data_IF_069066168391
#
_entry.id   IF_069066168391
#
_cell.length_a   1.000
_cell.length_b   1.000
_cell.length_c   1.000
_cell.angle_alpha   90.00
_cell.angle_beta   90.00
_cell.angle_gamma   90.00
#
_symmetry.space_group_name_H-M   'P 1'
#
loop_
_entity.id
_entity.type
_entity.pdbx_description
1 polymer ?
#
# COMPACT_ATOMS: atom_id res chain seq x y z
N UNK A 1 1.86 5.61 23.61
CA UNK A 1 1.75 6.03 22.27
C UNK A 1 2.83 5.29 21.47
N UNK A 2 2.52 5.58 20.22
CA UNK A 2 3.34 5.64 18.60
C UNK A 2 4.05 4.25 19.31
N UNK A 3 3.59 2.97 18.81
CA UNK A 3 4.43 1.95 18.20
C UNK A 3 4.26 1.57 16.83
N UNK A 4 5.78 2.14 16.39
CA UNK A 4 5.47 2.37 14.85
C UNK A 4 6.38 3.52 14.25
N UNK A 5 6.50 4.42 15.03
CA UNK A 5 7.39 5.68 14.79
C UNK A 5 8.53 5.64 14.26
N UNK A 6 8.71 4.98 14.60
CA UNK A 6 10.63 5.33 15.04
C UNK A 6 11.34 4.57 14.00
N UNK A 7 10.82 3.93 12.76
CA UNK A 7 11.04 3.25 11.28
C UNK A 7 11.02 4.15 9.90
N UNK A 8 9.38 5.29 10.28
CA UNK A 8 9.47 6.85 9.74
C UNK A 8 10.50 7.13 9.78
N UNK A 9 10.51 7.46 11.39
CA UNK A 9 11.48 9.17 11.00
C UNK A 9 12.93 8.79 10.41
N UNK A 10 13.72 7.58 10.82
CA UNK A 10 14.69 7.11 10.21
C UNK A 10 15.39 7.65 8.61
N UNK A 11 14.28 7.11 7.79
CA UNK A 11 14.06 6.95 6.39
C UNK A 11 13.71 8.62 6.20
N UNK A 12 13.21 9.05 6.82
CA UNK A 12 12.86 10.68 7.20
C UNK A 12 14.04 11.55 7.23
N UNK A 13 14.76 11.21 7.93
CA UNK A 13 16.18 12.03 8.27
C UNK A 13 17.15 11.30 7.55
N UNK A 14 17.44 10.06 6.57
CA UNK A 14 18.45 9.90 5.11
C UNK A 14 17.67 10.91 4.06
N UNK A 15 16.41 11.46 4.06
CA UNK A 15 16.13 12.06 2.67
C UNK A 15 15.65 13.42 3.31
N UNK A 16 16.48 14.58 4.73
CA UNK A 16 15.99 15.51 4.82
C UNK A 16 14.81 16.03 5.24
N UNK A 17 13.83 14.97 5.62
CA UNK A 17 12.52 15.45 6.09
C UNK A 17 12.87 16.19 7.57
N UNK A 18 13.29 15.11 8.06
CA UNK A 18 13.81 15.41 9.59
C UNK A 18 15.52 15.82 9.84
N UNK A 19 15.25 16.40 11.11
CA UNK A 19 17.19 16.61 11.10
C UNK A 19 17.16 15.01 12.33
N UNK A 20 18.31 14.92 12.68
CA UNK A 20 18.59 13.96 13.58
C UNK A 20 19.25 14.52 15.12
N UNK A 21 17.98 14.57 16.22
CA UNK A 21 18.75 14.65 17.34
C UNK A 21 20.05 14.81 17.80
N UNK A 22 20.73 13.31 17.68
CA UNK A 22 22.17 13.19 17.66
C UNK A 22 22.56 12.27 17.02
N UNK A 23 23.95 11.61 17.26
CA UNK A 23 24.27 10.74 15.78
C UNK A 23 24.81 11.82 14.54
N UNK A 24 24.99 11.06 13.93
CA UNK A 24 26.12 11.40 12.24
C UNK A 24 26.24 10.27 11.28
N UNK A 25 25.53 11.16 9.82
CA UNK A 25 25.70 10.58 8.63
C UNK A 25 26.80 10.26 8.02
N UNK A 26 27.06 9.37 7.17
CA UNK A 26 28.01 9.46 6.36
C UNK A 26 27.56 8.79 5.02
N UNK A 27 27.72 10.05 4.10
CA UNK A 27 27.52 9.66 2.24
C UNK A 27 29.02 9.75 1.47
N UNK A 28 29.28 8.40 0.98
CA UNK A 28 30.34 8.47 0.18
C UNK A 28 31.89 8.97 1.06
N UNK A 29 31.72 8.25 2.33
CA UNK A 29 32.64 8.52 3.03
C UNK A 29 33.29 10.33 3.80
N UNK A 30 31.89 10.94 3.57
CA UNK A 30 31.69 12.16 4.09
C UNK A 30 30.72 12.01 4.98
N UNK A 31 30.94 12.98 6.26
CA UNK A 31 29.73 13.33 7.11
C UNK A 31 28.94 14.62 6.34
N UNK A 32 27.65 14.06 6.33
CA UNK A 32 26.66 14.99 5.96
C UNK A 32 25.56 15.10 6.97
N UNK A 33 24.84 16.30 6.46
CA UNK A 33 23.39 16.65 6.99
C UNK A 33 22.62 17.33 5.52
N UNK A 34 21.32 16.67 6.09
CA UNK A 34 20.71 17.21 5.38
C UNK A 34 19.25 17.93 5.78
N UNK A 35 19.28 19.24 5.31
CA UNK A 35 18.51 20.11 5.97
C UNK A 35 17.01 20.32 5.25
N UNK A 36 16.72 19.29 3.53
CA UNK A 36 16.16 19.42 3.30
C UNK A 36 16.02 18.11 1.89
N UNK A 37 14.56 17.52 1.81
CA UNK A 37 14.61 16.35 0.77
C UNK A 37 15.88 16.86 -0.88
N UNK A 38 15.56 17.69 -0.95
CA UNK A 38 16.21 18.48 -2.12
C UNK A 38 17.93 18.32 -2.46
N UNK A 39 18.89 18.28 -1.30
CA UNK A 39 20.03 18.23 -0.79
C UNK A 39 20.04 16.37 -0.71
N UNK A 40 19.18 15.86 -0.40
CA UNK A 40 19.76 14.61 -0.26
C UNK A 40 19.31 13.71 -2.35
N UNK A 41 18.29 14.57 -2.61
CA UNK A 41 18.86 14.16 -3.85
C UNK A 41 19.51 14.67 -4.95
N UNK A 42 20.08 15.97 -4.29
CA UNK A 42 21.02 16.09 -5.20
C UNK A 42 22.44 15.29 -4.78
N UNK A 43 22.37 14.86 -3.89
CA UNK A 43 23.22 13.97 -3.66
C UNK A 43 23.52 12.43 -3.80
N UNK A 44 22.43 12.20 -4.55
CA UNK A 44 22.28 10.77 -5.55
C UNK A 44 21.38 9.99 -4.44
N UNK A 45 20.47 10.54 -3.76
CA UNK A 45 19.64 9.47 -2.57
C UNK A 45 18.41 10.08 -3.24
N UNK A 46 17.40 8.76 -3.61
CA UNK A 46 16.05 8.78 -4.05
C UNK A 46 15.25 8.30 -3.05
N UNK A 47 14.02 8.93 -2.67
CA UNK A 47 12.54 7.73 -2.02
C UNK A 47 11.41 8.32 -2.71
N UNK A 48 11.06 6.72 -2.63
CA UNK A 48 9.35 6.49 -3.46
C UNK A 48 9.11 6.25 -1.87
N UNK A 49 7.81 6.87 -2.36
CA UNK A 49 7.52 6.79 -0.66
C UNK A 49 5.96 5.92 -0.57
N UNK A 50 5.40 5.19 0.09
CA UNK A 50 3.92 4.46 0.52
C UNK A 50 2.95 5.11 -0.27
N UNK A 51 3.01 6.80 0.40
CA UNK A 51 1.79 7.24 -1.10
C UNK A 51 2.48 7.97 -1.52
N UNK A 52 2.08 7.52 -3.46
CA UNK A 52 3.01 8.58 -4.41
C UNK A 52 3.03 9.72 -4.53
N UNK A 53 3.99 10.42 -4.71
CA UNK A 53 4.00 12.03 -5.01
C UNK A 53 4.38 12.48 -5.96
N UNK A 54 2.67 12.13 -6.84
CA UNK A 54 2.80 12.12 -8.34
C UNK A 54 1.63 13.20 -8.23
N UNK A 55 1.48 14.05 -9.01
CA UNK A 55 0.77 14.94 -9.43
C UNK A 55 -0.84 14.29 -10.36
N UNK A 56 -1.47 14.41 -10.04
CA UNK A 56 -2.97 13.83 -10.58
C UNK A 56 -3.35 14.08 -12.17
N UNK A 57 -3.06 15.53 -12.43
CA UNK A 57 -3.25 16.21 -13.68
C UNK A 57 -2.62 16.22 -14.29
N UNK A 58 -1.06 15.72 -14.13
CA UNK A 58 -0.05 15.88 -14.67
C UNK A 58 -0.21 14.45 -15.53
N UNK A 59 1.13 15.16 -16.79
CA UNK A 59 1.54 13.47 -17.15
C UNK A 59 2.62 13.10 -16.61
N UNK A 60 3.02 12.13 -16.94
CA UNK A 60 4.12 11.30 -16.83
C UNK A 60 5.39 11.53 -16.94
N UNK A 61 5.56 12.14 -18.12
CA UNK A 61 6.88 13.12 -18.90
C UNK A 61 6.48 14.23 -17.86
N UNK A 62 5.29 15.25 -17.12
CA UNK A 62 5.62 16.26 -16.48
C UNK A 62 6.06 15.69 -14.91
N UNK A 63 5.23 14.93 -14.49
CA UNK A 63 5.93 14.45 -13.64
C UNK A 63 7.14 13.84 -12.82
N UNK A 64 7.97 13.82 -14.39
CA UNK A 64 9.18 13.03 -14.09
C UNK A 64 10.34 14.18 -13.86
N UNK A 65 9.80 15.21 -15.32
CA UNK A 65 11.04 16.77 -15.11
C UNK A 65 10.02 17.20 -14.01
N UNK A 66 9.70 17.12 -13.01
CA UNK A 66 9.03 18.65 -12.62
C UNK A 66 9.99 18.72 -11.35
N UNK A 67 10.61 19.92 -11.05
CA UNK A 67 11.38 20.35 -10.03
C UNK A 67 12.90 20.18 -10.98
N UNK A 68 13.14 19.71 -11.75
CA UNK A 68 14.63 19.58 -12.04
C UNK A 68 15.12 20.93 -12.72
N UNK A 69 16.13 21.32 -11.90
CA UNK A 69 17.05 22.50 -11.98
C UNK A 69 17.30 22.51 -13.83
N UNK A 70 17.07 23.98 -14.26
CA UNK A 70 17.20 23.93 -16.02
C UNK A 70 18.76 24.88 -15.68
N UNK A 71 19.79 24.59 -15.43
CA UNK A 71 21.37 24.82 -16.05
C UNK A 71 21.14 25.37 -17.63
N UNK A 72 20.30 26.65 -17.83
CA UNK A 72 20.66 27.66 -19.13
C UNK A 72 19.74 26.78 -20.32
N UNK A 73 18.79 27.26 -20.82
CA UNK A 73 18.32 26.52 -22.25
C UNK A 73 17.40 25.37 -22.11
N UNK A 74 16.31 25.82 -22.20
CA UNK A 74 14.73 24.84 -21.99
C UNK A 74 15.25 23.27 -22.53
N UNK A 75 15.17 22.62 -21.66
CA UNK A 75 15.26 20.85 -21.76
C UNK A 75 13.79 20.66 -22.72
N UNK A 76 14.01 20.22 -23.92
CA UNK A 76 13.45 19.88 -24.53
C UNK A 76 12.37 18.91 -24.43
N UNK A 77 10.96 19.34 -24.32
CA UNK A 77 10.35 18.19 -24.00
C UNK A 77 10.43 16.96 -24.49
N UNK A 78 11.03 17.08 -25.30
CA UNK A 78 11.41 15.84 -26.63
C UNK A 78 12.72 15.07 -26.48
N UNK A 79 13.40 16.33 -26.25
CA UNK A 79 15.05 15.12 -25.50
C UNK A 79 14.33 14.31 -24.27
N UNK A 80 13.92 14.82 -23.00
CA UNK A 80 13.72 14.49 -21.92
C UNK A 80 12.55 13.30 -22.22
N UNK A 81 11.73 13.57 -23.52
CA UNK A 81 11.19 12.16 -23.55
C UNK A 81 11.63 11.05 -24.34
N UNK A 82 12.61 11.13 -25.08
CA UNK A 82 13.77 10.28 -25.33
C UNK A 82 14.15 9.54 -24.67
N UNK A 83 14.77 9.88 -23.73
CA UNK A 83 15.71 9.94 -22.35
C UNK A 83 14.58 9.36 -21.12
N UNK A 84 13.34 9.53 -20.88
CA UNK A 84 12.40 8.61 -20.44
C UNK A 84 12.36 7.15 -20.80
N UNK A 85 11.95 7.18 -22.05
CA UNK A 85 11.52 5.76 -22.55
C UNK A 85 13.23 4.94 -23.10
N UNK A 86 14.33 5.32 -23.23
CA UNK A 86 15.42 4.98 -22.92
C UNK A 86 15.41 4.16 -21.98
N UNK A 87 15.38 5.00 -20.85
CA UNK A 87 15.67 4.67 -19.58
C UNK A 87 14.38 3.69 -18.93
N UNK A 88 12.99 3.98 -19.12
CA UNK A 88 12.31 2.87 -19.33
C UNK A 88 12.72 1.46 -19.50
N UNK A 89 12.93 1.49 -21.17
CA UNK A 89 13.42 0.30 -21.90
C UNK A 89 14.42 -0.57 -21.03
N UNK A 90 15.31 0.11 -20.99
CA UNK A 90 16.68 -0.58 -20.16
C UNK A 90 15.94 -1.22 -19.19
N UNK A 91 15.16 -0.33 -18.31
CA UNK A 91 15.05 -1.30 -16.64
C UNK A 91 14.00 -2.17 -16.78
N UNK A 92 13.00 -2.26 -18.26
CA UNK A 92 11.99 -2.82 -18.17
C UNK A 92 10.65 -2.70 -17.57
N UNK A 93 10.69 -0.84 -17.25
CA UNK A 93 9.79 -0.49 -16.65
C UNK A 93 8.97 0.31 -17.87
N UNK A 94 7.83 -0.23 -18.31
CA UNK A 94 6.90 0.39 -19.81
C UNK A 94 6.22 1.36 -18.76
N UNK A 95 6.38 2.43 -19.49
CA UNK A 95 5.30 3.54 -18.65
C UNK A 95 4.88 4.24 -20.32
N UNK A 96 3.79 5.17 -20.49
CA UNK A 96 3.01 6.14 -21.50
C UNK A 96 3.34 7.56 -21.10
N UNK A 97 4.58 8.43 -21.75
CA UNK A 97 5.00 9.47 -21.40
C UNK A 97 3.93 10.47 -21.29
N UNK A 98 2.89 10.41 -22.04
CA UNK A 98 1.96 11.59 -22.66
C UNK A 98 0.42 11.41 -21.38
N UNK A 99 0.13 9.85 -20.69
CA UNK A 99 -0.47 9.31 -20.34
C UNK A 99 -0.83 10.34 -19.03
N UNK A 100 -2.16 10.29 -18.72
CA UNK A 100 -2.12 11.59 -16.96
C UNK A 100 -1.78 10.53 -16.09
N UNK A 101 -1.50 10.88 -14.68
CA UNK A 101 -1.14 9.86 -13.66
C UNK A 101 -2.38 9.36 -13.23
N UNK A 102 -3.33 10.21 -13.37
CA UNK A 102 -4.74 9.80 -12.55
C UNK A 102 -5.68 8.58 -13.74
N UNK A 103 -4.93 8.70 -14.95
CA UNK A 103 -5.59 7.05 -16.00
C UNK A 103 -4.63 6.16 -15.64
N UNK A 104 -3.36 5.84 -14.85
CA UNK A 104 -2.68 4.99 -14.59
C UNK A 104 -3.06 3.92 -13.25
N UNK A 105 -3.13 2.29 -13.48
CA UNK A 105 -3.08 1.64 -12.80
C UNK A 105 -2.21 1.89 -11.71
N UNK A 106 -2.26 1.48 -10.07
CA UNK A 106 -1.28 1.97 -9.11
C UNK A 106 0.22 1.28 -9.34
N UNK A 107 0.24 0.19 -9.81
CA UNK A 107 1.62 -0.18 -10.28
C UNK A 107 2.23 0.32 -11.57
N UNK A 108 1.42 1.12 -12.55
CA UNK A 108 1.81 1.71 -13.74
C UNK A 108 2.73 3.35 -12.57
N UNK A 109 1.78 3.53 -11.84
CA UNK A 109 2.39 4.93 -10.98
C UNK A 109 3.49 4.74 -10.35
N UNK A 110 3.51 3.58 -9.87
CA UNK A 110 5.05 3.09 -9.33
C UNK A 110 6.21 2.84 -10.04
N UNK A 111 6.36 2.36 -11.63
CA UNK A 111 6.74 2.87 -12.19
C UNK A 111 7.50 4.27 -12.37
N UNK A 112 6.28 4.69 -12.87
CA UNK A 112 6.71 5.94 -12.76
C UNK A 112 7.60 7.01 -11.42
N UNK A 113 7.34 6.70 -10.17
CA UNK A 113 7.95 7.22 -8.94
C UNK A 113 9.61 6.58 -9.36
N UNK A 114 9.24 5.29 -9.36
CA UNK A 114 11.43 4.45 -9.53
C UNK A 114 11.71 5.29 -10.80
N UNK A 115 10.87 5.71 -11.98
CA UNK A 115 11.60 6.83 -13.41
C UNK A 115 11.79 7.78 -13.17
N UNK A 116 11.17 8.87 -11.95
CA UNK A 116 11.21 10.05 -11.72
C UNK A 116 12.85 9.48 -10.68
N UNK A 117 13.00 8.78 -9.90
CA UNK A 117 13.89 8.56 -9.45
C UNK A 117 15.43 8.53 -10.20
N UNK A 118 15.53 7.43 -10.64
CA UNK A 118 16.29 7.17 -11.68
C UNK A 118 16.85 8.24 -12.77
N UNK A 119 15.48 9.03 -13.49
CA UNK A 119 15.96 10.20 -14.23
C UNK A 119 17.18 10.98 -13.66
N UNK A 120 17.05 11.55 -12.55
CA UNK A 120 17.48 12.15 -11.06
C UNK A 120 19.13 11.88 -11.00
N UNK A 121 19.30 10.38 -11.26
CA UNK A 121 21.00 9.86 -10.79
C UNK A 121 20.91 9.82 -9.85
N UNK A 122 19.77 8.99 -9.36
CA UNK A 122 20.53 9.03 -7.62
C UNK A 122 21.16 7.29 -7.65
N UNK A 123 22.03 7.44 -6.61
CA UNK A 123 23.09 5.92 -6.38
C UNK A 123 22.47 5.22 -5.35
N UNK A 124 21.65 5.68 -4.45
CA UNK A 124 21.00 5.07 -3.48
C UNK A 124 19.65 5.56 -3.37
N UNK A 125 18.39 4.07 -3.76
CA UNK A 125 17.19 3.85 -3.81
C UNK A 125 16.42 3.63 -2.59
N UNK A 126 15.91 4.35 -1.78
CA UNK A 126 15.05 4.07 -0.66
C UNK A 126 13.51 3.43 -1.07
N UNK A 127 12.78 2.64 -1.09
CA UNK A 127 11.69 2.07 -1.26
C UNK A 127 10.82 1.84 0.09
N UNK A 128 9.74 2.38 0.54
CA UNK A 128 8.95 1.88 1.65
C UNK A 128 7.62 1.77 1.34
N UNK A 129 7.53 0.35 1.85
CA UNK A 129 6.18 -0.79 1.45
C UNK A 129 5.66 -0.58 -0.16
N UNK A 130 6.90 -0.97 -0.81
CA UNK A 130 6.36 -0.66 -2.37
C UNK A 130 5.47 -1.82 -2.94
N UNK A 131 5.28 -2.84 -2.72
CA UNK A 131 4.61 -3.75 -3.19
C UNK A 131 3.08 -4.04 -2.01
N UNK A 132 3.02 -2.86 -1.40
CA UNK A 132 1.59 -2.97 -0.23
C UNK A 132 -0.13 -3.20 -1.81
N UNK A 133 0.29 -3.04 -2.25
CA UNK A 133 -0.21 -2.48 -3.86
C UNK A 133 -0.42 -3.38 -4.68
N UNK A 134 0.24 -3.68 -5.04
CA UNK A 134 0.86 -4.72 -6.09
C UNK A 134 0.35 -6.32 -6.05
N UNK A 135 0.20 -6.72 -7.37
CA UNK A 135 -0.18 -7.99 -7.35
C UNK A 135 0.93 -8.92 -7.09
N UNK A 136 0.69 -10.28 -7.35
CA UNK A 136 1.84 -10.92 -7.04
C UNK A 136 3.21 -11.30 -8.24
N UNK A 137 2.09 -10.74 -9.68
CA UNK A 137 2.80 -10.98 -10.77
C UNK A 137 3.57 -9.25 -10.70
N UNK A 138 3.08 -8.25 -10.55
CA UNK A 138 4.01 -6.77 -10.49
C UNK A 138 4.96 -7.12 -9.51
N UNK A 139 4.99 -7.36 -8.20
CA UNK A 139 5.54 -8.03 -7.41
C UNK A 139 7.24 -8.65 -7.46
N UNK A 140 6.58 -9.77 -8.67
CA UNK A 140 7.89 -10.05 -8.93
C UNK A 140 8.60 -9.64 -10.40
N UNK A 141 7.53 -8.78 -11.25
CA UNK A 141 8.34 -7.75 -12.15
C UNK A 141 8.96 -6.73 -11.79
N UNK A 142 8.78 -5.99 -10.55
CA UNK A 142 9.32 -5.17 -9.57
C UNK A 142 10.57 -5.49 -9.01
N UNK A 143 10.59 -6.94 -8.35
CA UNK A 143 12.00 -7.38 -7.93
C UNK A 143 12.82 -7.91 -9.31
N UNK A 144 12.40 -8.64 -10.56
CA UNK A 144 13.23 -8.19 -11.44
C UNK A 144 14.35 -7.00 -11.70
N UNK A 145 13.01 -5.56 -11.54
CA UNK A 145 13.67 -4.40 -12.34
C UNK A 145 15.25 -4.05 -10.77
N UNK A 146 14.42 -4.32 -9.76
CA UNK A 146 15.46 -4.11 -8.66
C UNK A 146 16.74 -5.02 -8.61
N UNK A 147 16.90 -6.05 -9.02
CA UNK A 147 17.99 -6.94 -9.62
C UNK A 147 18.42 -6.37 -10.58
N UNK A 148 18.42 -6.24 -11.51
CA UNK A 148 18.77 -5.26 -12.76
C UNK A 148 19.70 -3.94 -11.79
N UNK A 149 18.64 -3.10 -11.50
CA UNK A 149 19.72 -2.13 -10.13
C UNK A 149 20.83 -2.36 -9.89
N UNK A 150 20.89 -3.35 -9.10
CA UNK A 150 21.70 -3.86 -8.11
C UNK A 150 22.67 -4.33 -9.29
N UNK A 151 22.66 -5.02 -10.09
CA UNK A 151 23.80 -5.36 -10.83
C UNK A 151 24.35 -4.17 -11.69
N UNK A 152 23.82 -3.16 -11.79
CA UNK A 152 24.48 -1.69 -12.51
C UNK A 152 24.54 -0.75 -10.81
N UNK A 153 25.34 -1.64 -9.26
CA UNK A 153 25.59 -0.49 -8.58
C UNK A 153 25.42 -0.09 -7.66
N UNK A 154 23.84 0.29 -8.21
CA UNK A 154 22.61 0.83 -7.53
C UNK A 154 22.74 0.33 -5.89
N UNK A 155 22.69 1.25 -5.38
CA UNK A 155 21.78 0.64 -3.05
C UNK A 155 20.74 1.28 -3.06
N UNK A 156 20.56 0.19 -2.70
CA UNK A 156 18.81 -0.57 -2.40
C UNK A 156 18.64 -0.69 -1.05
N UNK A 157 17.55 0.16 -0.43
CA UNK A 157 17.18 -0.17 0.75
C UNK A 157 15.64 -0.54 0.51
N UNK A 158 15.08 -1.26 1.13
CA UNK A 158 13.48 -1.95 1.05
C UNK A 158 12.68 -1.66 2.28
N UNK A 159 11.88 -1.15 2.93
CA UNK A 159 11.25 -1.05 4.05
C UNK A 159 10.38 -1.95 3.87
N UNK A 160 10.05 -3.21 4.47
CA UNK A 160 8.60 -3.80 4.32
C UNK A 160 9.13 -4.65 5.82
N UNK A 161 7.51 -5.20 5.93
CA UNK A 161 7.09 -6.09 7.30
C UNK A 161 6.98 -7.58 6.46
N UNK A 162 6.97 -7.52 5.31
CA UNK A 162 6.47 -8.75 4.80
C UNK A 162 7.88 -9.71 4.63
N UNK A 163 7.83 -11.07 5.24
CA UNK A 163 9.14 -11.72 5.32
C UNK A 163 9.42 -12.33 3.94
N UNK A 164 8.83 -12.58 2.97
CA UNK A 164 8.61 -13.64 1.85
C UNK A 164 9.71 -12.02 0.80
N UNK A 165 9.43 -10.92 0.65
CA UNK A 165 9.66 -9.98 0.37
C UNK A 165 10.97 -10.16 0.32
N UNK A 166 11.74 -9.75 1.51
CA UNK A 166 13.02 -9.83 2.55
C UNK A 166 13.82 -10.69 1.98
N UNK A 167 13.26 -12.25 1.98
CA UNK A 167 13.70 -13.42 1.62
C UNK A 167 13.89 -13.48 0.63
N UNK A 168 13.38 -12.73 -0.57
CA UNK A 168 12.87 -12.92 -2.14
C UNK A 168 14.74 -12.00 -2.70
N UNK A 169 14.89 -10.54 -2.08
CA UNK A 169 14.87 -9.72 -3.03
C UNK A 169 16.60 -9.28 -2.37
N UNK A 170 16.39 -8.97 -0.57
CA UNK A 170 17.75 -8.63 0.29
C UNK A 170 19.02 -9.41 0.07
N UNK A 171 20.62 -9.02 0.71
CA UNK A 171 21.47 -9.54 0.94
C UNK A 171 21.26 -9.67 2.14
N UNK A 172 21.25 -8.24 3.44
CA UNK A 172 21.12 -8.53 4.24
C UNK A 172 20.00 -7.52 5.05
N UNK A 173 19.20 -7.59 5.71
CA UNK A 173 18.36 -7.45 6.45
C UNK A 173 18.67 -6.92 7.87
N UNK A 174 18.33 -5.37 8.30
CA UNK A 174 18.50 -5.19 9.98
C UNK A 174 16.79 -4.47 10.31
N UNK A 175 16.56 -5.37 11.01
CA UNK A 175 15.51 -5.10 12.27
C UNK A 175 15.27 -4.27 13.33
N UNK A 176 14.17 -3.78 12.81
CA UNK A 176 13.79 -2.77 13.75
C UNK A 176 12.95 -2.76 15.06
N UNK A 177 12.86 -2.55 16.02
CA UNK A 177 11.97 -2.50 16.88
C UNK A 177 11.91 -1.52 18.12
N UNK A 178 10.43 -0.92 18.77
CA UNK A 178 10.57 0.54 18.87
C UNK A 178 11.72 1.07 18.70
N UNK A 179 11.84 1.36 17.29
CA UNK A 179 13.04 2.40 17.60
C UNK A 179 14.08 2.12 17.63
N UNK A 180 14.51 1.36 17.96
CA UNK A 180 16.33 0.46 18.39
C UNK A 180 16.53 -0.89 17.17
N UNK A 181 17.40 -0.90 16.83
CA UNK A 181 18.09 -1.83 16.30
C UNK A 181 18.37 -2.95 16.96
N UNK A 182 17.39 -4.02 16.65
CA UNK A 182 17.53 -5.15 17.00
C UNK A 182 18.47 -5.95 16.83
N UNK A 183 18.51 -6.62 15.40
CA UNK A 183 19.65 -7.51 14.96
C UNK A 183 20.08 -7.09 13.31
N UNK A 184 20.99 -7.56 12.96
CA UNK A 184 21.06 -7.10 11.37
C UNK A 184 21.61 -8.69 11.40
N UNK A 185 21.25 -9.36 10.40
CA UNK A 185 21.67 -10.86 9.50
C UNK A 185 21.83 -10.68 8.37
N UNK A 186 22.13 -11.66 8.06
CA UNK A 186 22.47 -12.33 6.17
C UNK A 186 21.35 -12.75 5.98
N UNK A 187 20.27 -12.07 4.74
CA UNK A 187 19.58 -12.90 4.12
C UNK A 187 19.61 -14.35 4.19
N UNK A 188 20.74 -14.68 3.37
CA UNK A 188 21.11 -16.32 2.94
C UNK A 188 21.62 -17.29 4.59
N UNK A 189 21.44 -16.50 5.68
CA UNK A 189 21.75 -17.29 7.12
C UNK A 189 20.42 -17.43 8.15
N UNK A 190 19.31 -16.31 7.24
CA UNK A 190 18.06 -16.55 8.64
C UNK A 190 16.98 -17.38 7.68
N UNK A 191 15.72 -17.27 8.41
CA UNK A 191 14.34 -17.89 7.89
C UNK A 191 13.46 -17.03 8.53
N UNK A 192 12.35 -17.02 7.39
CA UNK A 192 10.85 -16.22 8.14
C UNK A 192 10.54 -16.20 9.90
N UNK A 193 10.86 -17.49 9.95
CA UNK A 193 10.07 -17.75 11.79
C UNK A 193 11.14 -16.82 12.77
N UNK A 194 12.62 -17.06 12.26
CA UNK A 194 13.45 -16.46 13.19
C UNK A 194 13.50 -14.66 12.67
N UNK A 195 13.03 -14.49 11.75
CA UNK A 195 13.14 -12.46 11.44
C UNK A 195 12.07 -12.36 12.13
N UNK A 196 10.61 -12.90 11.72
CA UNK A 196 9.53 -13.16 12.57
C UNK A 196 9.84 -12.74 14.24
N UNK A 197 10.23 -13.65 14.71
CA UNK A 197 10.67 -13.43 16.43
C UNK A 197 11.73 -12.55 16.83
N UNK A 198 12.27 -11.98 16.13
CA UNK A 198 12.60 -10.60 16.20
C UNK A 198 12.44 -9.31 16.09
N UNK A 199 11.15 -9.43 15.40
CA UNK A 199 10.27 -8.11 14.64
C UNK A 199 9.21 -8.21 16.12
N UNK A 200 8.59 -9.24 16.14
CA UNK A 200 7.36 -9.43 17.00
C UNK A 200 8.16 -9.54 18.71
N UNK A 201 9.43 -9.73 19.10
CA UNK A 201 10.13 -10.23 20.36
C UNK A 201 9.29 -10.99 21.15
N UNK A 202 8.81 -11.98 20.33
CA UNK A 202 8.52 -12.86 21.43
C UNK A 202 8.14 -14.56 20.11
N UNK A 203 8.08 -16.26 20.34
CA UNK A 203 8.38 -17.23 19.59
C UNK A 203 6.39 -16.89 19.31
N UNK A 204 6.23 -17.37 18.17
CA UNK A 204 4.98 -17.56 17.87
C UNK A 204 4.23 -18.57 18.08
N UNK A 205 3.63 -19.04 19.28
CA UNK A 205 3.08 -19.92 18.89
C UNK A 205 2.09 -20.13 18.55
N UNK A 206 1.73 -21.20 17.21
CA UNK A 206 0.19 -21.04 16.83
C UNK A 206 0.63 -22.00 15.02
N UNK A 207 0.14 -23.13 15.63
CA UNK A 207 -0.90 -24.06 14.91
C UNK A 207 -1.91 -23.41 15.17
N UNK A 208 -2.87 -22.62 14.48
CA UNK A 208 -4.45 -22.51 15.12
C UNK A 208 -4.86 -23.67 14.43
N UNK A 209 -5.45 -24.41 15.24
CA UNK A 209 -6.25 -25.42 15.31
C UNK A 209 -7.70 -24.73 14.50
N UNK A 210 -7.55 -24.85 13.49
CA UNK A 210 -8.89 -24.84 12.91
C UNK A 210 -10.23 -25.78 13.10
N UNK A 211 -10.62 -25.68 14.60
CA UNK A 211 -11.97 -26.40 15.23
C UNK A 211 -12.79 -26.13 14.11
N UNK A 212 -13.62 -27.61 13.61
CA UNK A 212 -14.77 -28.08 12.64
C UNK A 212 -15.65 -27.32 13.54
N UNK A 213 -16.64 -26.17 12.58
CA UNK A 213 -18.04 -25.83 13.62
C UNK A 213 -18.95 -26.31 13.51
N UNK A 214 -19.46 -26.45 14.37
CA UNK A 214 -20.99 -27.56 14.32
C UNK A 214 -22.06 -26.31 13.12
N UNK A 215 -23.02 -26.98 12.33
CA UNK A 215 -23.32 -26.12 11.64
C UNK A 215 -24.41 -25.21 12.40
N UNK A 216 -24.34 -24.39 12.89
CA UNK A 216 -24.90 -23.22 13.32
C UNK A 216 -26.24 -22.57 12.85
N UNK A 217 -26.91 -23.16 11.71
CA UNK A 217 -27.49 -22.08 10.36
C UNK A 217 -26.66 -20.55 10.31
N UNK A 218 -27.42 -20.47 8.93
CA UNK A 218 -27.15 -19.22 7.75
C UNK A 218 -27.34 -17.87 8.87
N UNK A 219 -26.20 -17.09 8.78
CA UNK A 219 -26.22 -16.07 9.10
C UNK A 219 -26.55 -14.74 7.95
N UNK A 220 -25.91 -14.70 6.82
CA UNK A 220 -26.14 -14.16 6.23
C UNK A 220 -26.00 -15.14 4.36
N UNK A 221 -27.06 -14.58 3.80
CA UNK A 221 -27.14 -15.60 2.58
C UNK A 221 -27.49 -14.38 1.41
N UNK A 222 -26.59 -14.33 0.30
CA UNK A 222 -27.04 -13.23 -1.09
C UNK A 222 -27.25 -14.40 -1.75
N UNK A 223 -28.52 -13.79 -3.10
CA UNK A 223 -28.95 -14.46 -4.10
C UNK A 223 -28.71 -13.68 -5.35
N UNK A 224 -27.82 -14.37 -6.23
CA UNK A 224 -27.72 -13.63 -7.94
C UNK A 224 -27.99 -12.16 -7.54
N UNK A 225 -26.85 -11.83 -6.71
CA UNK A 225 -26.87 -10.19 -5.91
C UNK A 225 -25.97 -9.48 -7.69
N UNK A 226 -26.31 -8.57 -8.08
CA UNK A 226 -26.08 -8.13 -9.49
C UNK A 226 -25.63 -6.39 -8.66
N UNK A 227 -24.40 -5.81 -9.38
CA UNK A 227 -24.56 -4.43 -9.62
C UNK A 227 -24.18 -4.06 -11.00
N UNK A 228 -24.34 -2.84 -11.65
CA UNK A 228 -24.39 -2.80 -12.79
C UNK A 228 -23.73 -0.99 -12.53
N UNK A 229 -22.83 -0.68 -13.79
CA UNK A 229 -23.18 0.86 -13.65
C UNK A 229 -22.75 0.79 -15.33
N UNK A 230 -23.99 1.61 -15.81
CA UNK A 230 -24.37 1.34 -16.98
C UNK A 230 -24.45 0.19 -17.58
N UNK A 231 -23.87 -0.33 -18.66
CA UNK A 231 -23.57 -1.42 -19.13
C UNK A 231 -22.42 -2.85 -18.69
N UNK A 232 -21.54 -2.01 -17.85
CA UNK A 232 -20.57 -2.82 -17.04
C UNK A 232 -21.06 -3.51 -15.70
N UNK A 233 -21.23 -4.97 -15.69
CA UNK A 233 -21.05 -5.54 -14.92
C UNK A 233 -19.98 -5.03 -13.51
N UNK A 234 -20.12 -4.90 -12.03
CA UNK A 234 -19.06 -4.45 -11.28
C UNK A 234 -19.74 -6.21 -10.41
N UNK A 235 -20.62 -6.09 -10.05
CA UNK A 235 -20.80 -7.37 -9.42
C UNK A 235 -21.80 -8.17 -10.03
N UNK A 236 -21.33 -9.62 -10.57
CA UNK A 236 -22.35 -10.58 -11.86
C UNK A 236 -22.48 -11.75 -11.16
N UNK A 237 -23.76 -11.88 -10.45
CA UNK A 237 -24.84 -13.15 -10.02
C UNK A 237 -24.04 -13.78 -8.69
N UNK A 238 -23.68 -12.85 -7.92
CA UNK A 238 -23.01 -13.23 -6.42
C UNK A 238 -23.71 -13.82 -5.81
N UNK A 239 -23.78 -15.11 -5.70
CA UNK A 239 -24.61 -16.14 -4.48
C UNK A 239 -23.09 -16.51 -3.32
N UNK A 240 -23.33 -16.18 -1.91
CA UNK A 240 -22.97 -16.18 -1.38
C UNK A 240 -23.40 -16.71 0.03
N UNK A 241 -22.99 -17.89 1.20
CA UNK A 241 -23.66 -17.70 2.56
C UNK A 241 -22.34 -18.13 3.25
N UNK A 242 -22.89 -17.21 4.48
CA UNK A 242 -22.01 -16.87 5.74
C UNK A 242 -22.72 -17.95 6.51
N UNK A 243 -22.05 -18.74 7.61
CA UNK A 243 -22.75 -19.71 8.76
C UNK A 243 -22.63 -18.38 10.44
N UNK A 244 -23.76 -19.25 10.84
CA UNK A 244 -22.56 -18.38 12.23
C UNK A 244 -21.89 -18.82 12.71
N UNK A 245 -20.91 -18.00 13.39
CA UNK A 245 -19.67 -18.40 13.92
C UNK A 245 -18.41 -19.00 12.73
N UNK A 246 -18.59 -18.50 11.27
CA UNK A 246 -17.93 -18.61 9.86
C UNK A 246 -17.17 -17.38 10.34
N UNK A 247 -16.18 -17.96 9.70
CA UNK A 247 -15.09 -16.87 9.37
C UNK A 247 -15.28 -16.91 7.84
N UNK A 248 -15.61 -16.17 6.69
CA UNK A 248 -15.40 -16.37 5.26
C UNK A 248 -14.38 -15.35 4.71
N UNK A 249 -13.58 -15.83 4.49
CA UNK A 249 -12.28 -14.68 3.35
C UNK A 249 -12.92 -15.05 1.86
N UNK A 250 -13.08 -13.82 1.46
CA UNK A 250 -12.98 -12.98 0.02
C UNK A 250 -11.94 -12.64 -0.56
N UNK A 251 -11.53 -13.28 -1.66
CA UNK A 251 -10.05 -13.17 -2.04
C UNK A 251 -9.74 -12.48 -3.54
N UNK A 252 -9.59 -11.19 -3.68
CA UNK A 252 -9.18 -10.91 -5.12
C UNK A 252 -8.34 -9.64 -5.28
N UNK A 253 -8.42 -9.57 -6.85
CA UNK A 253 -7.16 -8.35 -6.82
C UNK A 253 -7.61 -7.35 -6.63
N UNK A 254 -7.49 -5.86 -6.56
CA UNK A 254 -7.70 -5.08 -6.10
C UNK A 254 -8.93 -4.55 -7.66
N UNK A 255 -9.86 -4.05 -7.20
CA UNK A 255 -10.99 -3.42 -8.40
C UNK A 255 -12.12 -4.31 -9.11
N UNK A 256 -11.80 -5.51 -8.60
CA UNK A 256 -12.68 -6.86 -8.70
C UNK A 256 -13.76 -7.08 -8.02
N UNK A 257 -14.48 -5.99 -7.00
CA UNK A 257 -15.77 -6.02 -6.60
C UNK A 257 -16.19 -6.63 -4.99
N UNK A 258 -14.78 -6.46 -4.39
CA UNK A 258 -14.73 -7.06 -3.27
C UNK A 258 -14.98 -5.67 -2.11
N UNK A 259 -14.85 -4.57 -2.28
CA UNK A 259 -15.37 -3.31 -1.89
C UNK A 259 -17.11 -3.26 -1.80
N UNK A 260 -17.22 -3.11 -3.24
CA UNK A 260 -18.71 -2.98 -3.52
C UNK A 260 -19.81 -4.17 -2.85
N UNK A 261 -19.17 -5.21 -2.85
CA UNK A 261 -19.84 -6.27 -2.35
C UNK A 261 -19.64 -5.84 -0.86
N UNK A 262 -18.99 -5.45 0.24
CA UNK A 262 -19.05 -5.38 1.58
C UNK A 262 -19.78 -3.78 1.62
N UNK A 263 -20.23 -3.11 0.66
CA UNK A 263 -20.86 -1.80 0.96
C UNK A 263 -22.34 -2.43 0.36
N UNK A 264 -22.96 -3.41 -0.10
CA UNK A 264 -23.98 -3.85 -0.86
C UNK A 264 -24.39 -4.33 1.03
N UNK A 265 -23.57 -5.08 0.99
CA UNK A 265 -24.09 -6.21 2.45
C UNK A 265 -24.56 -5.24 3.78
N UNK A 266 -23.28 -3.88 3.89
CA UNK A 266 -23.52 -3.09 4.78
C UNK A 266 -24.81 -1.98 4.47
N UNK A 267 -25.31 -1.88 2.98
CA UNK A 267 -26.39 -1.37 2.93
C UNK A 267 -25.95 0.44 2.43
N UNK A 268 -24.82 0.63 2.36
CA UNK A 268 -24.24 2.08 1.57
C UNK A 268 -24.15 1.66 0.22
N UNK A 269 -23.94 0.92 -0.38
CA UNK A 269 -24.75 0.61 -2.03
C UNK A 269 -25.68 -0.06 -2.34
N UNK A 270 -26.68 0.27 -3.22
CA UNK A 270 -28.14 -0.79 -3.26
C UNK A 270 -27.59 -1.92 -4.23
N UNK A 271 -27.83 -3.01 -4.82
CA UNK A 271 -27.87 -3.77 -5.63
C UNK A 271 -29.04 -3.58 -6.70
N UNK A 272 -28.46 -4.11 -8.14
CA UNK A 272 -29.07 -3.71 -9.07
C UNK A 272 -30.33 -4.74 -8.89
N UNK A 273 -30.26 -6.36 -8.93
CA UNK A 273 -31.27 -7.11 -8.68
C UNK A 273 -30.42 -8.45 -7.43
N UNK A 274 -31.13 -9.22 -7.56
CA UNK A 274 -30.98 -9.90 -6.71
C UNK A 274 -31.24 -9.75 -4.82
N UNK A 275 -31.18 -10.49 -4.18
CA UNK A 275 -31.55 -10.96 -3.07
C UNK A 275 -30.72 -10.85 -1.89
N UNK A 276 -30.80 -10.01 -1.08
CA UNK A 276 -29.89 -10.15 0.54
C UNK A 276 -30.63 -10.52 1.56
N UNK A 277 -30.11 -11.85 2.54
CA UNK A 277 -31.08 -12.32 3.71
C UNK A 277 -29.74 -11.83 5.19
N UNK A 278 -30.47 -12.08 6.09
CA UNK A 278 -29.57 -11.43 7.78
C UNK A 278 -30.45 -12.68 8.17
N UNK A 279 -29.85 -13.45 9.04
CA UNK A 279 -30.68 -14.18 10.17
C UNK A 279 -32.09 -14.81 9.28
N UNK A 280 -31.71 -15.15 8.24
CA UNK A 280 -33.26 -15.69 8.05
C UNK A 280 -34.21 -14.46 7.20
N UNK A 281 -34.26 -12.86 7.37
CA UNK A 281 -34.72 -12.14 7.37
C UNK A 281 -34.28 -10.54 5.72
N UNK A 282 -35.01 -10.99 5.20
CA UNK A 282 -34.79 -9.97 3.79
C UNK A 282 -34.49 -8.37 4.14
N UNK A 283 -33.42 -8.02 3.57
CA UNK A 283 -32.72 -6.96 4.48
C UNK A 283 -32.59 -6.02 3.28
N UNK A 284 -33.02 -5.99 2.21
CA UNK A 284 -33.11 -5.24 0.69
C UNK A 284 -33.49 -4.42 0.79
N UNK A 285 -34.30 -4.05 1.71
CA UNK A 285 -35.00 -2.68 1.79
C UNK A 285 -34.87 -1.63 3.04
N UNK A 286 -33.80 -2.66 4.20
CA UNK A 286 -33.12 -2.26 5.34
C UNK A 286 -32.17 -0.63 4.97
N UNK A 287 -32.26 0.59 5.98
CA UNK A 287 -31.21 1.64 5.61
C UNK A 287 -30.25 0.47 6.34
N UNK A 288 -28.98 1.88 6.21
CA UNK A 288 -27.72 1.35 7.40
C UNK A 288 -27.44 0.92 8.44
N UNK A 289 -28.79 2.57 9.05
CA UNK A 289 -29.20 2.01 10.69
C UNK A 289 -29.29 0.53 10.58
N UNK A 290 -30.81 0.71 10.37
CA UNK A 290 -32.07 -0.34 10.27
C UNK A 290 -30.85 -2.02 10.58
N UNK A 291 -29.73 -1.93 9.29
CA UNK A 291 -29.29 -2.68 9.20
C UNK A 291 -27.91 -3.01 10.44
N UNK A 292 -27.63 -1.59 10.84
CA UNK A 292 -26.45 -1.85 12.15
C UNK A 292 -27.36 -2.42 13.38
N UNK A 293 -28.60 -2.14 13.64
CA UNK A 293 -29.43 -2.25 14.47
C UNK A 293 -29.83 -3.84 14.57
N UNK A 294 -29.67 -4.30 13.39
CA UNK A 294 -29.93 -5.97 13.46
C UNK A 294 -28.36 -6.70 13.41
N UNK A 295 -27.23 -5.36 13.64
CA UNK A 295 -26.16 -6.43 14.30
C UNK A 295 -25.00 -6.35 12.68
N UNK A 296 -25.36 -5.91 11.77
CA UNK A 296 -24.37 -5.66 10.40
C UNK A 296 -23.27 -4.53 10.82
N UNK A 297 -22.22 -4.94 10.88
CA UNK A 297 -21.21 -3.74 11.07
C UNK A 297 -20.44 -4.16 10.17
N UNK A 298 -19.69 -2.72 9.70
CA UNK A 298 -18.91 -2.40 8.49
C UNK A 298 -17.80 -1.61 8.94
N UNK A 299 -16.52 -1.90 8.55
CA UNK A 299 -15.00 -1.39 8.91
C UNK A 299 -15.00 -1.42 7.53
N UNK A 300 -14.86 -0.27 7.05
CA UNK A 300 -14.02 0.29 5.39
C UNK A 300 -12.57 0.06 5.52
N UNK A 301 -12.48 0.06 4.16
CA UNK A 301 -10.43 -0.24 3.50
C UNK A 301 -10.13 1.46 4.20
N UNK A 302 -10.86 2.17 3.13
CA UNK A 302 -10.27 3.63 3.45
C UNK A 302 -11.00 4.36 4.92
N UNK A 303 -9.91 4.15 5.89
CA UNK A 303 -10.03 4.69 7.36
C UNK A 303 -9.80 6.39 7.20
N UNK A 304 -9.49 6.71 6.28
CA UNK A 304 -9.16 8.61 6.29
C UNK A 304 -10.65 9.08 5.72
N UNK A 305 -11.18 8.12 4.29
CA UNK A 305 -12.33 8.89 3.79
C UNK A 305 -13.33 8.37 4.57
N UNK A 306 -13.44 7.28 5.31
CA UNK A 306 -15.03 6.31 5.60
C UNK A 306 -15.35 5.54 7.29
N UNK A 307 -13.80 5.27 7.61
CA UNK A 307 -13.50 4.72 8.56
C UNK A 307 -13.77 5.79 10.13
N UNK A 308 -13.00 7.11 10.08
CA UNK A 308 -12.43 7.42 11.19
C UNK A 308 -12.68 9.32 10.90
N UNK A 309 -13.20 10.25 11.69
CA UNK A 309 -13.25 11.46 12.03
C UNK A 309 -11.67 11.71 12.67
N UNK A 310 -11.08 11.95 11.79
CA UNK A 310 -9.12 12.68 12.26
C UNK A 310 -9.23 13.34 13.76
N UNK A 311 -9.87 14.23 13.07
CA UNK A 311 -10.01 15.14 14.21
C UNK A 311 -11.01 15.07 15.65
N UNK A 312 -11.21 13.67 15.79
CA UNK A 312 -12.25 13.60 16.85
C UNK A 312 -10.76 12.87 17.72
N UNK A 313 -11.40 12.19 18.78
CA UNK A 313 -11.29 11.61 19.72
C UNK A 313 -11.13 10.35 19.63
N UNK A 314 -10.75 9.12 20.01
CA UNK A 314 -10.83 7.93 19.69
C UNK A 314 -12.10 7.39 20.58
N UNK A 315 -12.43 8.54 21.73
CA UNK A 315 -14.17 8.14 22.30
C UNK A 315 -14.99 8.37 21.49
N UNK A 316 -14.80 9.50 21.16
CA UNK A 316 -15.50 10.28 19.72
C UNK A 316 -16.08 9.38 18.56
N UNK A 317 -15.01 8.80 18.34
CA UNK A 317 -15.23 8.00 17.02
C UNK A 317 -15.81 6.69 17.24
N UNK A 318 -15.71 6.39 18.60
CA UNK A 318 -16.43 4.98 19.40
C UNK A 318 -17.83 5.32 18.82
N UNK A 319 -18.34 6.47 19.71
CA UNK A 319 -19.49 6.89 19.55
C UNK A 319 -20.12 7.27 18.72
N UNK A 320 -19.68 7.74 17.81
CA UNK A 320 -20.26 8.33 16.20
C UNK A 320 -21.32 7.66 15.63
N UNK A 321 -21.39 5.90 15.99
CA UNK A 321 -21.86 5.10 15.53
C UNK A 321 -23.70 5.21 16.63
N UNK A 322 -23.35 5.01 17.93
CA UNK A 322 -24.14 5.29 18.56
C UNK A 322 -24.93 6.68 19.13
N UNK A 323 -24.42 7.44 18.45
CA UNK A 323 -25.36 8.83 18.57
C UNK A 323 -26.18 8.71 17.78
N UNK A 324 -25.99 7.84 16.52
CA UNK A 324 -27.35 7.81 15.61
C UNK A 324 -28.28 6.91 15.77
N UNK A 325 -27.99 5.88 16.88
CA UNK A 325 -28.82 5.46 17.48
C UNK A 325 -30.39 6.69 18.70
N UNK A 326 -29.69 7.57 18.91
CA UNK A 326 -30.92 8.58 19.87
C UNK A 326 -31.17 9.51 19.00
N UNK A 327 -30.93 9.65 17.88
CA UNK A 327 -31.44 10.27 16.48
C UNK A 327 -32.36 9.81 16.31
#
# INVERSE_FOLDING_TARGET
>A
LSRGLGDVYKRQILFGIYTADTGEIYWKDKKVVFDSPREAIDQGIGMVHQHFSLVQKMTVLENIILGLKQDGLFLSKMDARKSIIELAEKYGLRVRPDARIRDLSVGEQQRVEILKALYRNVDLLILDEPTGVLTPKETQDFFEVLRKLKNEGYAVIIITHRMSEIMAISDRVTILRDGKKVKELVTSETNPKELSMYMIGRELHGDFEIQEQPDNGVALELKNVNIMKGEKAILDNINLTVNKGEILGIAGVDGNGQTELAEVIAGIRKNTSGEICFMNESIQKATVKQRFEKGISYISDDRHADGLVIDMTLKENMLLKNCLLYT
#
